data_IF_589889893748
#
_entry.id   IF_589889893748
#
_cell.length_a   1.000
_cell.length_b   1.000
_cell.length_c   1.000
_cell.angle_alpha   90.00
_cell.angle_beta   90.00
_cell.angle_gamma   90.00
#
_symmetry.space_group_name_H-M   'P 1'
#
loop_
_entity.id
_entity.type
_entity.pdbx_description
1 polymer ?
#
# COMPACT_ATOMS: atom_id res chain seq x y z
N UNK A 1 -22.52 -5.08 14.23
CA UNK A 1 -21.89 -4.11 14.13
C UNK A 1 -21.76 -3.80 12.23
N UNK A 2 -22.13 -2.41 12.10
CA UNK A 2 -22.12 -2.68 10.42
C UNK A 2 -20.58 -2.89 10.08
N UNK A 3 -20.23 -3.64 9.24
CA UNK A 3 -18.69 -3.66 8.05
C UNK A 3 -18.61 -1.99 7.38
N UNK A 4 -17.72 -2.02 7.95
CA UNK A 4 -16.90 -0.35 7.86
C UNK A 4 -16.13 -0.16 6.47
N UNK A 5 -15.85 -1.39 5.75
CA UNK A 5 -14.84 -1.60 4.82
C UNK A 5 -15.70 -1.47 3.16
N UNK A 6 -14.34 -0.54 2.67
CA UNK A 6 -15.16 -0.46 1.18
C UNK A 6 -14.58 -1.59 0.17
N UNK A 7 -13.72 -2.55 0.42
CA UNK A 7 -12.82 -3.60 -0.41
C UNK A 7 -13.12 -4.41 0.82
N UNK A 8 -13.77 -5.64 0.28
CA UNK A 8 -13.92 -6.48 1.32
C UNK A 8 -13.09 -7.93 0.81
N UNK A 9 -12.97 -8.46 -0.65
CA UNK A 9 -12.47 -9.58 -1.41
C UNK A 9 -12.19 -9.03 -2.64
N UNK A 10 -11.15 -9.49 -3.37
CA UNK A 10 -10.64 -9.63 -4.72
C UNK A 10 -10.10 -11.40 -5.23
N UNK A 11 -10.63 -11.00 -6.82
CA UNK A 11 -9.86 -12.49 -6.91
C UNK A 11 -9.25 -12.32 -8.74
N UNK A 12 -9.12 -12.81 -9.43
CA UNK A 12 -8.70 -12.89 -11.08
C UNK A 12 -9.40 -14.13 -11.95
N UNK A 13 -10.14 -12.62 -12.88
CA UNK A 13 -10.66 -13.70 -13.72
C UNK A 13 -9.56 -14.04 -15.05
N UNK A 14 -8.87 -15.29 -14.35
CA UNK A 14 -8.37 -16.26 -15.67
C UNK A 14 -8.53 -15.96 -16.94
N UNK A 15 -9.65 -15.73 -17.46
CA UNK A 15 -10.16 -16.14 -18.71
C UNK A 15 -10.41 -14.40 -19.34
N UNK A 16 -10.07 -13.63 -18.54
CA UNK A 16 -9.80 -12.20 -19.20
C UNK A 16 -8.37 -11.67 -19.36
N UNK A 17 -7.88 -12.85 -18.87
CA UNK A 17 -6.09 -12.81 -19.43
C UNK A 17 -5.73 -13.35 -20.78
N UNK A 18 -4.85 -12.68 -21.53
CA UNK A 18 -4.14 -13.68 -22.58
C UNK A 18 -3.44 -14.65 -21.83
N UNK A 19 -2.70 -15.37 -22.76
CA UNK A 19 -2.37 -16.88 -22.05
C UNK A 19 -0.69 -16.18 -21.95
N UNK A 20 -0.02 -15.53 -22.71
CA UNK A 20 1.08 -15.07 -22.68
C UNK A 20 1.03 -13.52 -21.62
N UNK A 21 0.05 -13.24 -20.60
CA UNK A 21 0.15 -12.23 -19.91
C UNK A 21 1.55 -12.37 -18.82
N UNK A 22 1.92 -11.31 -18.42
CA UNK A 22 3.43 -11.44 -17.51
C UNK A 22 2.55 -11.78 -16.21
N UNK A 23 1.52 -11.29 -15.98
CA UNK A 23 0.87 -11.81 -14.54
C UNK A 23 1.02 -13.08 -14.06
N UNK A 24 0.76 -13.87 -15.27
CA UNK A 24 1.08 -15.67 -14.71
C UNK A 24 2.30 -16.11 -14.44
N UNK A 25 2.97 -15.13 -14.46
CA UNK A 25 4.68 -15.20 -14.39
C UNK A 25 4.74 -15.02 -12.79
N UNK A 26 3.60 -14.21 -11.78
CA UNK A 26 4.28 -13.27 -10.94
C UNK A 26 3.63 -14.97 -9.96
N UNK A 27 4.35 -15.57 -9.13
CA UNK A 27 4.14 -16.68 -8.44
C UNK A 27 2.74 -16.33 -7.43
N UNK A 28 2.87 -15.46 -6.54
CA UNK A 28 1.99 -15.39 -5.58
C UNK A 28 0.28 -14.69 -5.95
N UNK A 29 0.64 -14.15 -7.43
CA UNK A 29 -0.55 -13.91 -8.16
C UNK A 29 -1.06 -14.98 -8.90
N UNK A 30 -0.31 -16.09 -9.75
CA UNK A 30 -0.73 -17.13 -10.23
C UNK A 30 -1.22 -18.08 -9.06
N UNK A 31 -1.14 -18.27 -8.16
CA UNK A 31 -1.72 -19.11 -7.46
C UNK A 31 -2.61 -18.48 -6.37
N UNK A 32 -3.29 -17.37 -6.18
CA UNK A 32 -4.10 -16.38 -6.04
C UNK A 32 -5.77 -16.79 -6.24
N UNK A 33 -5.94 -17.60 -5.07
CA UNK A 33 -7.48 -17.48 -4.92
C UNK A 33 -8.38 -16.16 -4.77
N UNK A 34 -9.44 -16.45 -3.79
CA UNK A 34 -10.17 -15.17 -3.39
C UNK A 34 -9.05 -14.23 -2.31
N UNK A 35 -8.78 -13.41 -2.11
CA UNK A 35 -7.78 -12.58 -0.90
C UNK A 35 -9.27 -11.72 0.05
N UNK A 36 -8.99 -11.89 0.99
CA UNK A 36 -9.96 -11.54 2.15
C UNK A 36 -9.56 -10.25 2.70
N UNK A 37 -9.85 -9.09 2.74
CA UNK A 37 -9.74 -8.22 3.68
C UNK A 37 -10.14 -7.81 4.82
N UNK A 38 -9.38 -9.01 6.11
CA UNK A 38 -10.43 -8.83 7.39
C UNK A 38 -10.13 -7.71 8.36
N UNK A 39 -9.95 -6.68 7.93
CA UNK A 39 -9.59 -5.40 8.91
C UNK A 39 -9.14 -4.24 7.96
N UNK A 40 -9.74 -2.78 8.41
CA UNK A 40 -9.48 -1.83 8.26
C UNK A 40 -8.01 -1.03 7.99
N UNK A 41 -7.10 -2.21 8.42
CA UNK A 41 -5.55 -2.00 8.10
C UNK A 41 -5.13 -3.10 7.34
N UNK A 42 -4.45 -3.38 6.08
CA UNK A 42 -4.28 -4.69 5.66
C UNK A 42 -3.06 -4.52 5.48
N UNK A 43 -1.51 -4.89 5.84
CA UNK A 43 -0.57 -4.68 4.59
C UNK A 43 -0.24 -6.03 4.01
N UNK A 44 0.85 -5.59 3.12
CA UNK A 44 0.98 -6.66 1.83
C UNK A 44 2.48 -6.18 2.29
N UNK A 45 3.65 -7.63 2.66
CA UNK A 45 4.60 -7.69 2.52
C UNK A 45 5.21 -8.73 2.00
N UNK A 46 6.63 -8.93 1.56
CA UNK A 46 7.57 -10.03 0.30
C UNK A 46 8.58 -9.69 -0.21
N UNK A 47 9.23 -10.03 -0.99
CA UNK A 47 10.13 -9.43 -1.57
C UNK A 47 10.07 -8.39 -2.76
N UNK A 48 11.01 -7.64 -3.40
CA UNK A 48 10.53 -6.92 -4.42
C UNK A 48 10.47 -7.84 -5.58
N UNK A 49 9.47 -7.16 -6.45
CA UNK A 49 8.91 -8.42 -7.33
C UNK A 49 7.71 -9.18 -7.14
N UNK A 50 7.30 -9.49 -5.76
CA UNK A 50 6.39 -10.55 -5.53
C UNK A 50 5.22 -10.35 -5.87
N UNK A 51 5.25 -8.99 -6.11
CA UNK A 51 3.57 -8.79 -6.84
C UNK A 51 2.42 -8.02 -6.25
N UNK A 52 3.35 -7.53 -4.47
CA UNK A 52 2.52 -6.22 -4.13
C UNK A 52 1.91 -5.34 -4.51
N UNK A 53 2.98 -4.76 -5.28
CA UNK A 53 2.69 -3.32 -6.18
C UNK A 53 1.80 -3.22 -7.21
N UNK A 54 1.88 -4.53 -8.23
CA UNK A 54 0.95 -5.06 -9.16
C UNK A 54 -0.42 -5.48 -8.90
N UNK A 55 -0.48 -5.95 -7.44
CA UNK A 55 -2.03 -6.60 -7.01
C UNK A 55 -2.67 -4.48 -6.69
N UNK A 56 -1.89 -3.95 -5.47
CA UNK A 56 -1.82 -3.31 -5.34
C UNK A 56 -2.78 -1.97 -6.26
N UNK A 57 -1.73 -1.65 -7.50
CA UNK A 57 -2.46 -1.03 -9.01
C UNK A 57 -3.70 -1.56 -9.67
N UNK A 58 -3.54 -2.77 -9.53
CA UNK A 58 -4.62 -3.34 -9.98
C UNK A 58 -6.12 -3.16 -9.71
N UNK A 59 -5.94 -3.12 -8.01
CA UNK A 59 -7.03 -2.50 -6.74
C UNK A 59 -7.26 -1.03 -7.04
N UNK A 60 -6.03 -0.27 -6.93
CA UNK A 60 -6.39 1.21 -7.81
C UNK A 60 -7.12 1.12 -8.90
N UNK A 61 -7.06 0.63 -9.61
CA UNK A 61 -7.74 0.79 -11.07
C UNK A 61 -9.32 0.57 -11.36
N UNK A 62 -9.49 -0.92 -10.35
CA UNK A 62 -10.56 -1.30 -9.86
C UNK A 62 -11.50 -0.05 -9.46
N UNK A 63 -10.43 0.45 -8.24
CA UNK A 63 -11.76 1.74 -7.59
C UNK A 63 -11.28 2.83 -8.15
N UNK A 64 -10.69 3.08 -9.66
CA UNK A 64 -10.67 4.25 -10.02
C UNK A 64 -10.06 5.14 -9.86
N UNK A 65 -8.83 4.80 -9.18
CA UNK A 65 -7.58 5.83 -8.58
C UNK A 65 -6.93 6.05 -9.50
N UNK A 66 -6.27 6.73 -10.23
CA UNK A 66 -4.86 7.31 -10.88
C UNK A 66 -3.79 6.62 -10.74
N UNK A 67 -3.20 5.26 -11.76
CA UNK A 67 -1.80 5.00 -11.45
C UNK A 67 -0.92 5.65 -10.89
N UNK A 68 -0.50 6.68 -11.70
CA UNK A 68 0.44 7.40 -11.41
C UNK A 68 0.72 8.20 -9.99
N UNK A 69 0.11 7.82 -9.43
CA UNK A 69 -0.65 8.54 -8.01
C UNK A 69 -1.64 9.56 -7.78
N UNK A 70 -2.73 9.57 -7.34
CA UNK A 70 -3.98 10.76 -7.52
C UNK A 70 -5.26 10.08 -6.79
N UNK A 71 -6.35 10.79 -6.94
CA UNK A 71 -7.55 10.54 -6.60
C UNK A 71 -8.18 10.45 -7.98
N UNK A 72 -9.66 10.02 -7.69
CA UNK A 72 -10.39 9.99 -9.02
C UNK A 72 -10.93 10.75 -9.93
N UNK A 73 -10.97 12.34 -9.09
CA UNK A 73 -10.86 13.13 -10.45
C UNK A 73 -9.85 13.53 -10.85
N UNK A 74 -8.93 13.05 -11.07
CA UNK A 74 -7.59 13.29 -11.59
C UNK A 74 -7.20 13.11 -13.21
N UNK A 75 -7.52 13.86 -14.08
CA UNK A 75 -7.64 13.46 -15.14
C UNK A 75 -6.12 13.99 -15.81
N UNK A 76 -4.88 13.24 -15.92
CA UNK A 76 -4.03 13.88 -17.06
C UNK A 76 -4.70 13.50 -18.05
N UNK A 77 -4.47 14.23 -19.06
CA UNK A 77 -5.04 13.97 -20.40
C UNK A 77 -3.85 13.43 -21.13
N UNK A 78 -3.73 12.22 -21.05
CA UNK A 78 -2.65 11.31 -22.34
C UNK A 78 -2.50 9.99 -21.15
N UNK A 79 -3.26 8.93 -22.13
CA UNK A 79 -2.92 7.59 -21.47
C UNK A 79 -4.02 6.80 -20.12
N UNK A 80 -4.82 6.49 -20.64
CA UNK A 80 -6.05 5.69 -19.72
C UNK A 80 -4.50 4.23 -19.56
N UNK A 81 -4.28 4.58 -18.47
CA UNK A 81 -2.94 2.90 -18.33
C UNK A 81 -3.67 2.37 -17.45
N UNK A 82 -4.28 1.13 -18.82
CA UNK A 82 -4.79 0.42 -17.67
C UNK A 82 -3.46 -0.60 -17.53
N UNK A 83 -3.89 -1.57 -16.80
CA UNK A 83 -3.20 -2.92 -16.08
C UNK A 83 -3.19 -4.07 -16.55
N UNK A 84 -2.77 -5.11 -17.02
CA UNK A 84 -3.81 -6.46 -17.53
C UNK A 84 -4.12 -7.20 -16.31
N UNK A 85 -3.58 -6.93 -14.55
CA UNK A 85 -4.08 -7.36 -14.07
C UNK A 85 -5.33 -7.03 -13.67
N UNK A 86 -5.43 -5.76 -13.61
CA UNK A 86 -6.30 -4.33 -13.02
C UNK A 86 -7.84 -4.37 -13.86
N UNK A 87 -7.61 -5.07 -15.41
CA UNK A 87 -8.91 -5.34 -16.34
C UNK A 87 -8.72 -6.78 -16.00
N UNK A 88 -8.54 -7.91 -15.41
CA UNK A 88 -9.09 -9.14 -14.83
C UNK A 88 -9.55 -8.97 -13.47
N UNK A 89 -8.82 -8.17 -12.50
CA UNK A 89 -9.43 -8.51 -11.34
C UNK A 89 -10.74 -7.95 -10.71
N UNK A 90 -11.14 -8.75 -9.99
CA UNK A 90 -13.17 -8.76 -9.82
C UNK A 90 -12.73 -8.54 -8.25
N UNK A 91 -13.64 -7.96 -7.54
CA UNK A 91 -13.55 -7.11 -5.95
C UNK A 91 -15.06 -7.04 -5.90
N UNK A 92 -15.13 -7.40 -4.73
CA UNK A 92 -16.67 -7.66 -3.75
C UNK A 92 -16.00 -6.36 -3.01
N UNK A 93 -17.06 -5.14 -3.22
CA UNK A 93 -17.13 -4.38 -2.35
C UNK A 93 -18.15 -4.16 -1.16
N UNK A 94 -17.68 -3.46 -0.27
CA UNK A 94 -18.87 -3.47 0.89
C UNK A 94 -19.94 -2.26 0.44
N UNK A 95 -21.14 -2.19 1.66
CA UNK A 95 -21.92 -1.49 1.15
C UNK A 95 -21.88 -0.26 1.27
N UNK A 96 -20.88 1.06 1.80
CA UNK A 96 -20.35 1.94 1.80
C UNK A 96 -19.92 2.55 0.35
N UNK A 97 -20.24 3.70 0.13
CA UNK A 97 -19.11 4.67 -0.72
C UNK A 97 -17.96 5.24 -0.53
N UNK A 98 -16.63 5.10 -0.53
CA UNK A 98 -15.87 5.76 0.16
C UNK A 98 -15.63 7.48 -0.32
N UNK A 99 -15.64 8.33 0.74
CA UNK A 99 -15.83 9.79 0.21
C UNK A 99 -14.82 10.61 0.04
N UNK A 100 -13.09 9.90 0.52
CA UNK A 100 -12.14 10.17 -0.18
C UNK A 100 -11.55 8.82 -0.57
N UNK A 101 -10.50 9.07 -1.43
CA UNK A 101 -9.70 8.12 -1.71
C UNK A 101 -8.30 8.21 -2.61
N UNK A 102 -7.48 7.68 -2.24
CA UNK A 102 -5.71 7.78 -3.01
C UNK A 102 -5.38 6.71 -3.21
N UNK A 103 -4.57 6.40 -4.36
CA UNK A 103 -3.52 5.67 -4.52
C UNK A 103 -1.95 6.56 -4.13
N UNK A 104 -1.18 6.15 -3.01
CA UNK A 104 -0.18 6.83 -3.00
C UNK A 104 1.33 5.48 -3.29
N UNK A 105 1.81 6.54 -4.44
CA UNK A 105 3.62 5.69 -4.90
C UNK A 105 4.34 7.01 -4.28
N UNK A 106 5.52 6.34 -3.22
CA UNK A 106 6.54 7.73 -3.35
C UNK A 106 7.04 7.62 -4.04
N UNK A 107 7.66 7.32 -5.66
CA UNK A 107 7.98 8.07 -6.43
C UNK A 107 7.73 8.92 -6.95
N UNK A 108 6.60 8.98 -7.16
CA UNK A 108 5.53 10.26 -7.84
C UNK A 108 5.22 10.93 -7.56
N UNK A 109 4.50 10.70 -5.88
CA UNK A 109 3.73 11.63 -5.23
C UNK A 109 4.33 13.00 -5.11
N UNK A 110 5.91 13.23 -4.97
CA UNK A 110 6.17 14.53 -4.89
C UNK A 110 5.75 15.69 -6.20
N UNK A 111 6.00 14.93 -7.44
CA UNK A 111 6.28 15.71 -8.68
C UNK A 111 4.53 16.17 -8.62
N UNK A 112 4.02 15.21 -8.17
CA UNK A 112 2.23 15.64 -8.62
C UNK A 112 1.94 16.59 -7.27
N UNK A 113 2.33 16.45 -6.37
CA UNK A 113 1.68 17.36 -5.08
C UNK A 113 2.50 18.46 -5.08
N UNK A 114 3.73 18.94 -6.16
CA UNK A 114 4.22 19.74 -6.28
C UNK A 114 3.69 21.00 -7.50
N UNK A 115 3.27 19.90 -8.05
CA UNK A 115 2.51 20.82 -8.95
C UNK A 115 1.04 21.05 -8.37
N UNK A 116 0.47 21.11 -7.12
CA UNK A 116 -0.40 21.35 -6.70
C UNK A 116 -1.95 21.02 -7.12
N UNK A 117 -1.61 19.61 -8.14
CA UNK A 117 -2.87 19.03 -8.72
C UNK A 117 -3.53 18.18 -8.32
N UNK A 118 -3.22 17.59 -6.58
CA UNK A 118 -3.61 16.97 -5.79
C UNK A 118 -4.86 17.56 -5.52
N UNK A 119 -5.74 16.55 -5.18
CA UNK A 119 -7.40 16.84 -4.71
C UNK A 119 -7.28 16.74 -3.08
N UNK A 120 -7.56 17.76 -2.08
CA UNK A 120 -7.26 17.46 -0.71
C UNK A 120 -5.82 18.06 0.11
N UNK A 121 -4.78 18.71 -0.80
CA UNK A 121 -3.94 20.00 -0.55
C UNK A 121 -4.78 20.87 0.48
N UNK A 122 -4.24 21.16 1.19
CA UNK A 122 -4.43 21.77 2.03
C UNK A 122 -4.12 23.21 1.80
N UNK A 123 -4.17 24.31 1.32
CA UNK A 123 -3.84 25.46 0.28
C UNK A 123 -2.37 26.39 1.57
N UNK A 124 -2.65 26.15 2.77
CA UNK A 124 -1.90 26.61 4.02
C UNK A 124 -0.36 26.08 3.94
N UNK A 125 -0.18 24.92 3.36
CA UNK A 125 1.31 24.72 2.84
C UNK A 125 1.59 25.10 1.95
N UNK A 126 3.24 25.21 1.58
CA UNK A 126 3.84 25.21 0.96
C UNK A 126 4.68 23.54 0.39
N UNK A 127 3.91 22.86 -0.01
CA UNK A 127 4.39 21.35 -0.47
C UNK A 127 5.43 21.86 -1.17
N UNK A 128 6.13 22.81 -2.14
CA UNK A 128 7.21 22.57 -2.66
C UNK A 128 8.64 22.92 -2.02
N UNK A 129 8.10 23.51 -0.57
CA UNK A 129 9.27 23.98 0.19
C UNK A 129 9.54 22.62 1.37
N UNK A 130 8.45 21.94 1.77
CA UNK A 130 8.94 20.47 2.35
C UNK A 130 9.29 19.63 1.92
N UNK A 131 10.43 18.94 2.91
CA UNK A 131 10.77 17.43 2.43
C UNK A 131 9.44 16.23 1.88
N UNK A 132 10.50 15.74 1.08
CA UNK A 132 9.03 14.61 0.91
C UNK A 132 8.39 14.12 1.82
N UNK A 133 8.75 13.61 2.86
CA UNK A 133 8.35 12.90 4.24
C UNK A 133 7.22 13.98 4.98
N UNK A 134 7.75 15.16 4.50
CA UNK A 134 7.08 16.14 5.62
C UNK A 134 5.40 16.21 4.57
N UNK A 135 5.92 16.59 3.04
CA UNK A 135 4.21 16.68 2.37
C UNK A 135 3.63 15.66 2.14
N UNK A 136 4.00 14.45 2.73
CA UNK A 136 3.25 13.14 2.60
C UNK A 136 2.42 13.84 3.51
N UNK A 137 2.88 14.02 5.26
CA UNK A 137 2.54 13.58 6.39
C UNK A 137 1.24 14.59 6.23
N UNK A 138 1.73 15.79 5.87
CA UNK A 138 0.64 17.13 5.66
C UNK A 138 -0.67 16.97 4.88
N UNK A 139 -0.20 16.03 3.82
CA UNK A 139 -1.40 15.02 3.02
C UNK A 139 -2.26 14.16 3.74
N UNK A 140 -1.64 13.48 4.14
CA UNK A 140 -2.38 12.00 5.04
C UNK A 140 -2.84 13.35 6.25
N UNK A 141 -2.53 14.22 7.03
CA UNK A 141 -3.03 14.99 7.81
C UNK A 141 -4.35 15.73 7.12
N UNK A 142 -4.91 16.32 6.20
CA UNK A 142 -5.30 17.14 5.38
C UNK A 142 -6.42 15.85 4.67
N UNK A 143 -6.08 15.03 4.31
CA UNK A 143 -7.14 14.54 3.97
C UNK A 143 -8.54 14.21 5.57
N UNK A 144 -9.94 14.87 5.25
CA UNK A 144 -10.85 14.60 6.78
C UNK A 144 -11.51 13.80 6.39
N UNK A 145 -11.87 13.39 5.22
CA UNK A 145 -12.88 12.35 4.75
C UNK A 145 -12.49 11.12 5.25
N UNK A 146 -13.40 10.47 5.22
CA UNK A 146 -13.44 8.57 5.52
C UNK A 146 -13.35 8.39 4.01
N UNK A 147 -12.58 7.02 4.06
CA UNK A 147 -11.80 6.30 2.39
C UNK A 147 -11.56 5.38 2.34
N UNK A 148 -11.18 4.80 1.07
CA UNK A 148 -10.25 4.12 0.62
C UNK A 148 -8.99 4.54 0.56
N UNK A 149 -7.38 4.17 1.29
CA UNK A 149 -6.71 4.49 0.84
C UNK A 149 -5.64 3.22 0.54
N UNK A 150 -4.64 3.28 -0.82
CA UNK A 150 -3.62 2.58 -1.07
C UNK A 150 -2.06 3.12 -1.15
N UNK A 151 -1.34 2.72 -0.63
CA UNK A 151 0.03 3.23 -0.51
C UNK A 151 1.18 2.43 -1.12
N UNK A 152 1.76 2.65 -1.70
CA UNK A 152 3.07 1.60 -2.12
C UNK A 152 4.47 2.54 -1.54
N UNK A 153 5.16 1.85 -0.59
CA UNK A 153 5.94 1.86 0.09
C UNK A 153 6.23 3.30 1.03
N UNK A 154 5.11 4.30 1.74
CA UNK A 154 4.95 4.99 2.54
C UNK A 154 6.18 5.36 3.09
N UNK A 155 6.91 4.50 3.52
CA UNK A 155 8.07 4.48 4.79
C UNK A 155 9.34 5.28 3.87
N UNK A 156 9.46 5.26 2.00
CA UNK A 156 10.65 5.70 1.31
C UNK A 156 11.07 7.11 1.71
N UNK A 157 9.96 7.73 2.20
CA UNK A 157 10.29 9.23 2.10
C UNK A 157 9.90 9.69 3.65
N UNK A 158 10.09 8.48 4.64
CA UNK A 158 9.87 8.74 6.06
C UNK A 158 10.90 8.83 6.99
N UNK A 159 11.62 8.80 7.98
CA UNK A 159 12.69 8.53 9.29
C UNK A 159 11.47 7.75 9.83
N UNK A 160 12.19 7.02 10.91
CA UNK A 160 11.56 6.09 11.99
C UNK A 160 10.42 7.24 12.91
N UNK A 161 10.27 7.99 13.29
CA UNK A 161 10.40 9.05 13.77
C UNK A 161 8.44 9.50 12.93
N UNK A 162 8.70 10.03 11.82
CA UNK A 162 7.68 9.82 10.94
C UNK A 162 6.60 8.90 10.41
N UNK A 163 7.13 7.39 10.90
CA UNK A 163 6.44 6.12 10.70
C UNK A 163 6.05 6.33 11.35
N UNK A 164 6.27 6.51 12.72
CA UNK A 164 5.31 6.34 13.81
C UNK A 164 4.01 7.09 13.95
N UNK A 165 4.39 8.33 13.04
CA UNK A 165 3.48 9.50 12.92
C UNK A 165 2.33 9.21 12.04
N UNK A 166 2.79 8.04 10.95
CA UNK A 166 1.80 7.64 9.84
C UNK A 166 1.04 6.31 10.70
N UNK A 167 1.73 5.67 11.45
CA UNK A 167 1.13 4.57 12.20
C UNK A 167 -0.05 5.28 13.36
N UNK A 168 0.35 6.22 14.07
CA UNK A 168 -0.75 6.94 14.69
C UNK A 168 -1.92 7.67 14.17
N UNK A 169 -1.41 7.61 12.69
CA UNK A 169 -3.05 8.26 12.04
C UNK A 169 -3.71 6.96 11.31
N UNK A 170 -3.03 6.17 10.78
CA UNK A 170 -3.41 4.91 10.20
C UNK A 170 -4.47 3.98 11.50
N UNK A 171 -3.99 4.04 12.66
CA UNK A 171 -4.48 3.69 13.80
C UNK A 171 -5.84 4.32 14.03
N UNK A 172 -5.98 5.89 13.85
CA UNK A 172 -6.81 6.66 13.99
C UNK A 172 -8.26 6.41 13.16
N UNK A 173 -7.63 6.72 12.26
CA UNK A 173 -8.88 6.93 10.89
C UNK A 173 -9.82 5.20 10.45
N UNK A 174 -8.74 4.63 10.57
CA UNK A 174 -9.57 2.85 10.73
C UNK A 174 -10.05 2.75 11.60
N UNK A 175 -10.18 3.53 12.85
CA UNK A 175 -11.63 3.29 13.89
C UNK A 175 -12.68 3.89 13.48
N UNK A 176 -12.14 5.43 12.70
CA UNK A 176 -13.46 6.12 12.34
C UNK A 176 -13.99 5.92 10.92
N UNK A 177 -13.47 4.53 10.34
CA UNK A 177 -14.16 4.52 8.84
C UNK A 177 -13.59 4.34 7.83
N UNK A 178 -11.86 5.07 7.98
CA UNK A 178 -10.99 4.98 6.39
C UNK A 178 -11.08 3.05 6.29
N UNK A 179 -10.45 2.71 5.51
CA UNK A 179 -9.98 1.50 5.24
C UNK A 179 -8.08 2.16 4.44
N UNK A 180 -7.50 1.17 4.68
CA UNK A 180 -5.57 0.88 3.82
C UNK A 180 -5.41 -0.06 3.92
N UNK A 181 -4.78 -0.47 2.53
CA UNK A 181 -4.02 -1.27 2.04
C UNK A 181 -3.01 -0.89 1.81
N UNK A 182 -1.83 -1.45 2.05
CA UNK A 182 -0.56 -0.45 2.51
C UNK A 182 0.87 -1.40 2.00
N UNK A 183 1.31 -1.71 0.87
CA UNK A 183 2.63 -2.48 0.36
C UNK A 183 3.70 -2.14 1.30
N UNK A 184 4.65 -2.58 2.03
CA UNK A 184 5.53 -1.93 2.97
C UNK A 184 6.88 -2.98 3.04
N UNK A 185 8.38 -2.69 3.38
CA UNK A 185 9.28 -3.41 3.87
C UNK A 185 9.38 -2.44 5.54
N UNK A 186 8.46 -1.92 5.83
CA UNK A 186 8.74 -1.35 7.44
C UNK A 186 8.66 -1.90 8.39
N UNK A 187 9.49 -2.64 9.01
CA UNK A 187 8.61 -3.21 10.30
C UNK A 187 8.25 -2.23 11.30
N UNK A 188 8.32 -1.31 11.37
CA UNK A 188 7.53 -0.26 12.05
C UNK A 188 6.30 -0.28 11.99
N UNK A 189 6.08 0.01 10.22
CA UNK A 189 4.71 -0.13 10.09
C UNK A 189 3.94 -1.34 10.22
N UNK A 190 4.69 -2.53 9.73
CA UNK A 190 3.56 -3.92 10.03
C UNK A 190 3.18 -3.71 11.64
N UNK A 191 4.18 -3.19 12.71
CA UNK A 191 3.54 -3.41 14.23
C UNK A 191 2.47 -2.58 14.31
N UNK A 192 1.76 -2.64 13.49
CA UNK A 192 0.27 -1.89 13.94
C UNK A 192 -0.61 -2.93 14.41
N UNK A 193 -1.27 -3.26 16.03
CA UNK A 193 -1.66 -4.11 16.36
C UNK A 193 -3.36 -4.37 15.84
N UNK A 194 -3.44 -5.29 15.60
CA UNK A 194 -4.73 -5.56 15.14
C UNK A 194 -4.84 -5.42 13.43
N UNK A 195 -3.81 -5.04 12.64
CA UNK A 195 -4.11 -4.70 11.02
C UNK A 195 -3.69 -6.17 10.39
N UNK A 196 -4.20 -6.53 9.53
CA UNK A 196 -4.33 -8.23 8.92
C UNK A 196 -2.60 -7.61 7.89
N UNK A 197 -1.86 -9.24 8.01
CA UNK A 197 -0.31 -9.04 7.00
C UNK A 197 -0.64 -9.70 6.10
N UNK A 198 -0.47 -9.28 4.77
CA UNK A 198 -0.72 -10.77 3.45
C UNK A 198 1.09 -10.75 3.06
N UNK A 199 1.27 -12.04 3.56
CA UNK A 199 2.87 -11.75 2.45
C UNK A 199 2.80 -12.91 1.43
N UNK A 200 3.62 -12.47 0.49
CA UNK A 200 3.67 -12.21 -0.82
C UNK A 200 4.71 -13.17 -1.31
N UNK A 201 4.46 -14.82 -1.65
CA UNK A 201 5.51 -15.56 -1.55
C UNK A 201 5.31 -16.24 -2.80
N UNK A 202 5.23 -17.93 -3.26
CA UNK A 202 4.22 -18.55 -4.13
C UNK A 202 3.27 -18.66 -3.96
N UNK A 203 2.36 -18.10 -2.91
CA UNK A 203 0.96 -17.19 -2.84
C UNK A 203 0.30 -16.51 -1.96
N UNK A 204 -0.12 -15.97 -2.08
CA UNK A 204 -0.54 -14.76 -0.69
C UNK A 204 -1.29 -15.78 0.53
N UNK A 205 -0.96 -15.47 1.42
CA UNK A 205 -0.72 -16.13 2.52
C UNK A 205 -1.13 -14.71 3.54
N UNK A 206 -1.92 -14.99 4.88
CA UNK A 206 -1.77 -14.58 6.24
C UNK A 206 -0.58 -15.08 6.91
N UNK A 207 0.01 -14.35 7.65
CA UNK A 207 1.22 -14.52 8.36
C UNK A 207 0.97 -13.31 10.03
N UNK A 208 1.86 -13.44 11.30
CA UNK A 208 2.11 -12.79 12.48
C UNK A 208 2.80 -12.01 12.13
N UNK A 209 3.32 -10.75 12.68
CA UNK A 209 4.12 -9.51 12.21
C UNK A 209 5.62 -10.15 12.61
N UNK A 210 6.02 -11.27 13.87
CA UNK A 210 6.95 -11.72 14.25
C UNK A 210 7.57 -12.81 12.89
N UNK A 211 6.69 -13.24 12.37
CA UNK A 211 7.10 -14.10 10.99
C UNK A 211 7.15 -13.46 9.91
N UNK A 212 7.39 -11.95 9.75
CA UNK A 212 7.68 -11.30 8.44
C UNK A 212 9.22 -11.16 8.30
N UNK A 213 10.00 -11.35 7.00
CA UNK A 213 11.11 -10.61 7.26
C UNK A 213 11.87 -9.93 7.65
N UNK A 214 11.35 -8.62 7.42
CA UNK A 214 11.81 -7.13 7.89
C UNK A 214 11.53 -7.07 9.56
N UNK A 215 10.95 -7.63 10.09
CA UNK A 215 10.70 -7.81 11.44
C UNK A 215 12.14 -9.15 11.89
N UNK A 216 12.35 -9.57 11.50
CA UNK A 216 12.98 -10.95 11.73
C UNK A 216 14.92 -10.55 11.27
N UNK A 217 14.78 -9.79 10.22
CA UNK A 217 16.00 -9.12 9.90
C UNK A 217 16.61 -7.76 10.63
N UNK A 218 15.61 -6.89 11.10
CA UNK A 218 16.11 -5.74 11.82
C UNK A 218 16.21 -6.35 13.32
N UNK A 219 15.74 -7.88 14.07
CA UNK A 219 15.36 -8.19 15.13
C UNK A 219 16.63 -8.50 15.47
N UNK A 220 17.20 -9.26 14.34
CA UNK A 220 18.43 -10.31 14.34
C UNK A 220 19.76 -8.73 14.37
N UNK A 221 19.87 -7.85 13.46
CA UNK A 221 20.54 -6.94 13.30
C UNK A 221 20.86 -6.06 14.95
N UNK A 222 19.83 -5.32 15.42
CA UNK A 222 20.03 -4.71 16.50
C UNK A 222 20.01 -5.42 17.78
N UNK A 223 19.53 -6.73 17.89
CA UNK A 223 20.57 -7.97 19.12
C UNK A 223 21.56 -8.25 19.43
N UNK A 224 22.10 -8.22 18.02
CA UNK A 224 23.46 -8.75 17.66
C UNK A 224 24.28 -8.10 16.54
N UNK A 225 23.91 -7.01 16.48
CA UNK A 225 25.40 -6.02 15.39
C UNK A 225 26.41 -6.44 15.13
N UNK A 226 27.26 -6.87 16.28
CA UNK A 226 29.33 -7.06 15.85
C UNK A 226 28.90 -8.31 15.03
N UNK A 227 28.14 -9.33 15.80
CA UNK A 227 28.10 -11.07 15.38
C UNK A 227 27.82 -10.97 13.90
N UNK A 228 26.28 -10.03 13.47
CA UNK A 228 26.00 -10.29 12.53
C UNK A 228 26.78 -9.94 11.34
N UNK A 229 27.42 -8.27 11.61
CA UNK A 229 28.32 -7.92 10.43
C UNK A 229 29.27 -9.05 10.26
N UNK A 230 30.15 -9.22 11.13
CA UNK A 230 31.40 -10.78 10.85
C UNK A 230 30.87 -11.93 10.28
N UNK A 231 29.67 -12.02 10.51
CA UNK A 231 29.30 -13.13 9.59
C UNK A 231 29.06 -12.67 7.94
N UNK A 232 28.77 -11.33 8.08
CA UNK A 232 28.33 -10.59 6.53
C UNK A 232 29.53 -10.78 5.62
N UNK A 233 30.49 -10.31 6.27
CA UNK A 233 31.83 -10.08 5.40
C UNK A 233 32.66 -11.20 5.61
N UNK A 234 32.79 -12.13 6.60
CA UNK A 234 33.80 -13.08 6.40
C UNK A 234 33.42 -14.26 5.27
N UNK A 235 32.04 -14.37 4.92
CA UNK A 235 31.79 -15.68 4.21
C UNK A 235 31.87 -14.74 2.85
N UNK A 236 32.36 -13.77 2.96
CA UNK A 236 32.04 -13.08 1.29
C UNK A 236 33.79 -13.61 0.25
#
# INVERSE_FOLDING_TARGET
>A
MYDMRYLLSCWVDWDALPAQSYVRGIPAIASMGTVNFAGNVTFFVGENGSGKSTLLEAIAMAFGFNLEGGTRNFAFSTYEHTTELGEALRTQRGGRRPQAGYYFKAETFLNVARMATIEYLDPRFNYAEMSHGEGFLAFMQSVKREGLFLMDEPEAALSPQRQLTLLLYLHQRAQTGSQFIIATHSPILLGLPGAQILRFDDAISECEYEETDPYQITKMFMDDREGFLHHLFDEG
#
